data_IF_504337065629
#
_entry.id   IF_504337065629
#
_cell.length_a   1.000
_cell.length_b   1.000
_cell.length_c   1.000
_cell.angle_alpha   90.00
_cell.angle_beta   90.00
_cell.angle_gamma   90.00
#
_symmetry.space_group_name_H-M   'P 1'
#
loop_
_entity.id
_entity.type
_entity.pdbx_description
1 polymer ?
#
# COMPACT_ATOMS: atom_id res chain seq x y z
N UNK A 1 30.71 -9.60 -1.77
CA UNK A 1 29.60 -9.51 -2.17
C UNK A 1 28.91 -8.55 -1.80
N UNK A 2 29.02 -7.72 -0.73
CA UNK A 2 28.58 -6.55 -0.15
C UNK A 2 28.72 -5.23 -1.39
N UNK A 3 29.78 -5.22 -2.13
CA UNK A 3 29.80 -4.13 -3.38
C UNK A 3 29.47 -4.30 -4.44
N UNK A 4 27.92 -5.54 -4.80
CA UNK A 4 27.28 -5.37 -5.86
C UNK A 4 25.96 -5.23 -5.07
N UNK A 5 25.48 -5.20 -4.08
CA UNK A 5 24.27 -4.72 -2.92
C UNK A 5 23.72 -3.11 -3.55
N UNK A 6 22.44 -3.53 -4.36
CA UNK A 6 21.95 -1.66 -4.39
C UNK A 6 21.03 -1.75 -3.76
N UNK A 7 20.85 -1.82 -2.48
CA UNK A 7 19.91 -1.94 -1.55
C UNK A 7 19.55 -0.24 -0.61
N UNK A 8 20.84 -0.38 -0.50
CA UNK A 8 21.03 0.94 -0.04
C UNK A 8 20.94 2.43 -1.09
N UNK A 9 21.22 1.64 -2.29
CA UNK A 9 21.35 2.88 -3.17
C UNK A 9 19.39 3.06 -3.56
N UNK A 10 18.54 1.49 -3.96
CA UNK A 10 17.26 1.77 -4.36
C UNK A 10 16.50 2.15 -3.14
N UNK A 11 16.92 1.90 -1.94
CA UNK A 11 15.96 2.53 -0.89
C UNK A 11 15.98 3.93 -0.73
N UNK A 12 16.80 4.54 -1.31
CA UNK A 12 16.63 6.02 -1.23
C UNK A 12 15.10 6.15 -2.06
N UNK A 13 14.76 5.54 -3.03
CA UNK A 13 14.32 5.63 -4.14
C UNK A 13 12.67 5.43 -3.87
N UNK A 14 12.30 4.11 -2.95
CA UNK A 14 11.45 3.06 -2.46
C UNK A 14 10.46 4.17 -1.32
N UNK A 15 9.20 3.27 -1.55
CA UNK A 15 8.76 3.73 -0.35
C UNK A 15 9.14 2.90 0.80
N UNK A 16 8.82 3.09 2.37
CA UNK A 16 9.09 2.23 3.41
C UNK A 16 9.00 0.92 3.05
N UNK A 17 7.56 0.83 2.85
CA UNK A 17 6.88 -0.29 2.79
C UNK A 17 7.36 -1.00 2.09
N UNK A 18 8.12 -0.78 0.60
CA UNK A 18 9.19 -1.51 -0.20
C UNK A 18 10.49 -1.60 0.15
N UNK A 19 11.32 -1.11 0.74
CA UNK A 19 12.30 -0.90 1.35
C UNK A 19 12.09 -2.65 2.84
N UNK A 20 11.37 -2.23 3.29
CA UNK A 20 11.23 -3.69 4.41
C UNK A 20 11.38 -4.92 3.71
N UNK A 21 10.73 -5.44 2.79
CA UNK A 21 10.80 -6.43 2.38
C UNK A 21 12.24 -6.84 1.70
N UNK A 22 12.92 -5.94 1.47
CA UNK A 22 14.43 -6.27 0.79
C UNK A 22 15.26 -6.64 2.15
N UNK A 23 15.16 -5.30 3.11
CA UNK A 23 15.86 -5.67 4.26
C UNK A 23 15.68 -7.53 4.93
N UNK A 24 14.12 -8.10 4.90
CA UNK A 24 13.53 -9.19 4.99
C UNK A 24 14.39 -10.01 4.29
N UNK A 25 14.80 -9.77 2.68
CA UNK A 25 15.65 -11.01 2.06
C UNK A 25 17.10 -10.68 2.32
N UNK A 26 17.71 -9.52 2.74
CA UNK A 26 19.13 -9.46 3.27
C UNK A 26 19.01 -10.49 4.33
N UNK A 27 18.07 -10.20 5.61
CA UNK A 27 18.59 -10.79 6.57
C UNK A 27 17.94 -12.45 6.14
N UNK A 28 17.11 -13.19 5.51
CA UNK A 28 16.97 -14.19 5.59
C UNK A 28 18.33 -14.91 4.51
N UNK A 29 18.46 -14.48 3.55
CA UNK A 29 19.60 -15.26 3.16
C UNK A 29 20.88 -15.19 3.53
N UNK A 30 20.73 -14.62 4.98
CA UNK A 30 22.32 -14.54 5.83
C UNK A 30 23.43 -14.57 5.12
N UNK A 31 23.24 -13.47 4.20
CA UNK A 31 24.63 -13.03 3.64
C UNK A 31 25.35 -12.14 4.51
N UNK A 32 25.99 -13.02 4.85
CA UNK A 32 27.44 -12.77 5.77
C UNK A 32 28.45 -11.39 5.36
N UNK A 33 27.81 -10.48 5.02
CA UNK A 33 28.02 -9.16 4.65
C UNK A 33 27.60 -8.37 5.66
N UNK A 34 26.09 -7.83 6.54
CA UNK A 34 26.15 -7.53 7.47
C UNK A 34 26.17 -8.50 8.38
N UNK A 35 25.85 -7.01 10.24
CA UNK A 35 25.94 -7.29 10.92
C UNK A 35 24.07 -8.30 11.39
N UNK A 36 23.22 -8.72 12.03
CA UNK A 36 22.28 -8.82 12.37
C UNK A 36 22.02 -8.15 12.74
N UNK A 37 22.50 -7.29 14.14
CA UNK A 37 22.03 -5.79 14.59
C UNK A 37 21.97 -4.83 14.22
N UNK A 38 22.51 -4.54 13.16
CA UNK A 38 22.88 -3.17 11.95
C UNK A 38 21.86 -3.80 11.16
N UNK A 39 20.91 -4.73 11.03
CA UNK A 39 19.74 -4.79 10.26
C UNK A 39 18.69 -4.95 10.75
N UNK A 40 18.70 -5.16 12.25
CA UNK A 40 17.69 -5.31 13.18
C UNK A 40 17.37 -3.54 13.20
N UNK A 41 18.55 -2.69 13.65
CA UNK A 41 18.35 -1.57 13.83
C UNK A 41 18.12 -1.08 12.23
N UNK A 42 18.30 -0.86 11.50
CA UNK A 42 17.85 -0.37 10.31
C UNK A 42 16.45 -0.77 9.86
N UNK A 43 15.93 -1.92 10.22
CA UNK A 43 14.28 -2.15 10.47
C UNK A 43 13.80 -1.55 11.62
N UNK A 44 13.95 -1.50 12.88
CA UNK A 44 13.55 -0.44 13.66
C UNK A 44 13.31 1.15 12.82
N UNK A 45 14.44 1.92 12.56
CA UNK A 45 14.13 2.99 11.96
C UNK A 45 13.31 2.78 10.81
N UNK A 46 13.59 2.84 9.87
CA UNK A 46 12.03 2.40 8.88
C UNK A 46 11.01 1.86 9.66
N UNK A 47 10.82 1.00 10.28
CA UNK A 47 9.24 0.92 10.96
C UNK A 47 8.64 2.34 12.14
N UNK A 48 10.08 2.94 12.73
CA UNK A 48 9.73 4.10 13.35
C UNK A 48 8.54 5.03 12.88
N UNK A 49 8.92 4.88 11.74
CA UNK A 49 7.86 6.06 10.80
C UNK A 49 6.47 5.53 9.85
N UNK A 50 6.11 4.35 10.05
CA UNK A 50 5.36 3.30 9.95
C UNK A 50 4.09 3.44 11.17
N UNK A 51 2.74 2.84 11.11
CA UNK A 51 1.90 2.73 11.72
C UNK A 51 2.23 1.06 12.11
N UNK A 52 3.07 0.08 11.91
CA UNK A 52 2.95 -1.49 11.73
C UNK A 52 3.88 -1.36 13.39
N UNK A 53 3.23 -1.19 14.58
CA UNK A 53 3.82 -1.15 15.78
C UNK A 53 4.07 -2.42 16.17
N UNK A 54 3.07 -3.47 16.11
CA UNK A 54 3.33 -4.83 16.77
C UNK A 54 4.67 -5.28 16.30
N UNK A 55 4.83 -4.73 14.49
CA UNK A 55 5.65 -5.59 14.55
C UNK A 55 7.64 -4.92 14.81
N UNK A 56 7.28 -3.67 14.89
CA UNK A 56 8.51 -2.71 15.28
C UNK A 56 8.68 -3.14 17.26
N UNK A 57 7.64 -4.01 17.69
CA UNK A 57 7.82 -3.99 18.52
C UNK A 57 8.68 -5.59 18.93
N UNK A 58 8.54 -6.62 17.91
CA UNK A 58 9.26 -7.63 17.82
C UNK A 58 10.28 -7.84 17.60
N UNK A 59 10.53 -6.69 16.97
CA UNK A 59 11.80 -6.79 16.18
C UNK A 59 12.57 -5.96 17.26
N UNK A 60 11.88 -4.79 18.04
CA UNK A 60 12.82 -4.46 19.19
C UNK A 60 13.20 -6.03 20.44
N UNK A 61 12.51 -6.92 20.48
CA UNK A 61 12.21 -7.64 21.21
C UNK A 61 13.73 -8.46 21.22
N UNK A 62 14.08 -8.60 19.66
CA UNK A 62 15.14 -9.37 19.02
C UNK A 62 16.61 -8.93 19.29
N UNK A 63 16.27 -6.90 19.37
CA UNK A 63 17.86 -6.66 19.37
C UNK A 63 17.70 -6.51 20.82
N UNK A 64 17.15 -6.14 21.64
CA UNK A 64 16.98 -5.80 22.93
C UNK A 64 16.12 -7.13 23.99
N UNK A 65 16.81 -8.23 23.85
CA UNK A 65 15.90 -9.16 24.62
C UNK A 65 15.42 -9.15 26.25
N UNK A 66 16.37 -8.47 26.79
CA UNK A 66 16.44 -8.66 28.67
C UNK A 66 15.63 -6.97 28.53
N UNK A 67 15.82 -6.12 27.70
CA UNK A 67 15.07 -4.86 28.04
C UNK A 67 13.16 -5.01 27.76
N UNK A 68 12.42 -4.24 28.95
CA UNK A 68 10.91 -4.36 28.69
C UNK A 68 10.89 -3.12 27.20
N UNK A 69 9.00 -3.69 26.47
CA UNK A 69 9.49 -2.56 25.94
C UNK A 69 8.29 -1.20 26.46
N UNK A 70 9.07 -0.25 26.08
CA UNK A 70 8.59 1.14 26.11
C UNK A 70 7.53 1.40 26.10
N UNK A 71 7.35 2.04 27.44
CA UNK A 71 5.77 2.27 27.18
C UNK A 71 4.99 3.69 26.25
N UNK A 72 6.10 4.11 25.68
CA UNK A 72 5.57 4.95 24.10
C UNK A 72 5.40 3.92 23.16
N UNK A 73 5.77 2.89 22.78
CA UNK A 73 5.50 2.09 21.58
C UNK A 73 4.39 1.63 22.08
N UNK A 74 3.58 1.10 23.57
CA UNK A 74 2.28 0.33 23.61
C UNK A 74 1.51 1.55 23.74
N UNK A 75 1.46 2.91 24.21
CA UNK A 75 0.64 4.28 23.98
C UNK A 75 0.42 4.13 22.49
N UNK A 76 1.51 4.42 21.86
CA UNK A 76 1.24 4.35 20.21
C UNK A 76 0.58 2.87 20.07
N UNK A 77 0.15 2.21 20.26
CA UNK A 77 -0.23 0.97 20.04
C UNK A 77 -1.72 1.26 20.07
N UNK A 78 -1.69 1.55 21.01
CA UNK A 78 -3.52 2.01 21.48
C UNK A 78 -3.99 2.93 20.48
N UNK A 79 -3.10 4.26 20.34
CA UNK A 79 -4.13 5.11 19.68
C UNK A 79 -4.34 4.57 18.07
N UNK A 80 -3.02 3.70 17.28
CA UNK A 80 -3.37 3.22 16.19
C UNK A 80 -4.50 2.34 16.37
N UNK A 81 -4.51 1.76 17.14
CA UNK A 81 -5.90 0.67 17.38
C UNK A 81 -7.37 1.46 17.49
N UNK A 82 -6.92 2.84 17.96
CA UNK A 82 -8.14 3.47 18.29
C UNK A 82 -8.58 4.29 16.98
N UNK A 83 -7.71 4.73 16.43
CA UNK A 83 -8.09 5.49 15.44
C UNK A 83 -8.83 4.46 13.70
N UNK A 84 -7.61 3.61 14.52
CA UNK A 84 -8.06 2.37 12.52
C UNK A 84 -9.56 2.14 13.14
N UNK A 85 -9.84 2.09 14.57
CA UNK A 85 -11.75 1.65 15.03
C UNK A 85 -12.45 3.14 14.40
N UNK A 86 -12.27 4.05 14.69
CA UNK A 86 -13.12 5.32 14.67
C UNK A 86 -12.90 5.13 12.99
N UNK A 87 -11.80 5.20 11.79
CA UNK A 87 -12.06 5.49 10.77
C UNK A 87 -12.63 4.18 9.95
N UNK A 88 -12.78 2.68 10.69
CA UNK A 88 -13.86 1.68 10.11
C UNK A 88 -15.40 1.84 10.45
N UNK A 89 -15.39 2.56 11.70
CA UNK A 89 -16.80 2.46 12.07
C UNK A 89 -17.29 3.88 11.16
N UNK A 90 -16.71 4.71 10.58
CA UNK A 90 -17.20 5.73 9.59
C UNK A 90 -18.12 5.35 8.59
N UNK A 91 -16.75 4.15 8.08
CA UNK A 91 -16.93 4.11 6.29
C UNK A 91 -17.43 2.40 6.66
N UNK A 92 -18.55 2.19 7.96
CA UNK A 92 -18.76 0.84 8.26
C UNK A 92 -20.54 0.87 6.80
N UNK A 93 -20.46 1.87 6.78
CA UNK A 93 -21.45 1.66 5.07
C UNK A 93 -21.01 0.92 4.11
N UNK A 94 -19.67 1.20 3.62
CA UNK A 94 -19.30 0.85 2.31
C UNK A 94 -18.84 -0.21 2.36
N UNK A 95 -18.27 -0.71 3.68
CA UNK A 95 -17.46 -1.95 3.91
C UNK A 95 -18.83 -3.03 4.17
N UNK A 96 -19.83 -2.54 4.58
CA UNK A 96 -21.04 -4.06 4.13
C UNK A 96 -21.57 -4.29 2.71
N UNK A 97 -21.52 -2.56 2.32
CA UNK A 97 -21.69 -2.69 0.51
C UNK A 97 -20.77 -3.49 0.10
N UNK A 98 -19.35 -3.66 0.58
CA UNK A 98 -17.90 -4.10 -0.12
C UNK A 98 -18.22 -6.08 0.39
N UNK A 99 -18.64 -5.91 1.36
CA UNK A 99 -18.68 -7.35 1.46
C UNK A 99 -20.34 -8.18 0.97
N UNK A 100 -21.14 -7.15 0.07
CA UNK A 100 -22.57 -8.21 -0.65
C UNK A 100 -22.07 -8.55 -1.62
N UNK A 101 -22.04 -9.80 -2.01
CA UNK A 101 -21.64 -10.47 -3.38
C UNK A 101 -22.55 -9.91 -4.13
N UNK A 102 -23.81 -10.16 -3.87
CA UNK A 102 -24.88 -9.63 -5.39
C UNK A 102 -24.29 -7.78 -5.94
N UNK A 103 -24.30 -6.94 -4.73
CA UNK A 103 -23.91 -5.88 -5.25
C UNK A 103 -22.80 -5.53 -5.98
N UNK A 104 -21.66 -6.52 -5.51
CA UNK A 104 -20.40 -6.64 -6.18
C UNK A 104 -20.95 -7.15 -7.59
N UNK A 105 -20.78 -7.87 -7.77
CA UNK A 105 -21.54 -8.86 -9.10
C UNK A 105 -22.15 -7.49 -10.56
N UNK A 106 -23.28 -6.88 -9.61
CA UNK A 106 -23.65 -5.62 -10.09
C UNK A 106 -22.91 -4.65 -10.32
N UNK A 107 -22.04 -4.26 -10.15
CA UNK A 107 -21.13 -3.31 -10.14
C UNK A 107 -20.24 -3.40 -10.84
N UNK A 108 -20.01 -4.61 -11.39
CA UNK A 108 -18.88 -5.46 -12.48
C UNK A 108 -19.38 -5.39 -14.10
N UNK A 109 -20.96 -5.07 -13.66
CA UNK A 109 -21.55 -5.04 -15.41
C UNK A 109 -22.12 -3.33 -15.45
N UNK A 110 -21.47 -2.81 -14.35
CA UNK A 110 -21.57 -1.16 -14.69
C UNK A 110 -20.51 -0.65 -14.69
N UNK A 111 -20.08 -0.48 -15.62
CA UNK A 111 -18.86 0.27 -16.29
C UNK A 111 -18.19 1.65 -16.43
N UNK A 112 -19.66 2.38 -16.16
CA UNK A 112 -19.90 3.94 -16.05
C UNK A 112 -20.13 4.35 -14.70
N UNK A 113 -19.23 5.08 -13.97
CA UNK A 113 -18.96 5.48 -12.47
C UNK A 113 -20.06 6.56 -12.64
N UNK A 114 -21.13 6.94 -13.25
CA UNK A 114 -22.26 7.73 -13.01
C UNK A 114 -23.11 6.74 -13.01
N UNK A 115 -23.12 5.71 -13.82
CA UNK A 115 -24.30 4.99 -13.57
C UNK A 115 -24.07 3.89 -12.00
N UNK A 116 -23.22 3.59 -11.95
CA UNK A 116 -22.23 3.38 -10.63
C UNK A 116 -22.95 4.19 -9.34
N UNK A 117 -22.44 5.28 -9.36
CA UNK A 117 -22.92 6.33 -8.25
C UNK A 117 -24.42 6.08 -8.18
N UNK A 118 -24.97 6.47 -9.46
CA UNK A 118 -26.92 6.56 -8.80
C UNK A 118 -27.64 5.11 -8.66
N UNK A 119 -26.72 4.09 -8.80
CA UNK A 119 -27.15 2.60 -8.38
C UNK A 119 -26.79 2.47 -6.49
N UNK A 120 -25.52 3.32 -6.26
CA UNK A 120 -25.37 3.05 -4.77
C UNK A 120 -26.07 4.08 -4.18
N UNK A 121 -26.21 5.50 -4.52
CA UNK A 121 -26.76 6.25 -4.00
C UNK A 121 -28.35 5.91 -3.75
N UNK A 122 -28.72 5.54 -4.71
CA UNK A 122 -30.50 4.86 -4.50
C UNK A 122 -30.89 3.58 -3.94
N UNK A 123 -29.96 2.25 -4.09
CA UNK A 123 -29.89 0.93 -3.75
C UNK A 123 -29.40 0.98 -1.82
N UNK A 124 -28.52 1.50 -1.83
CA UNK A 124 -27.76 1.55 -0.61
C UNK A 124 -27.19 2.60 -0.14
N UNK A 125 -28.01 4.19 -0.23
CA UNK A 125 -28.03 5.30 0.27
C UNK A 125 -26.48 5.58 0.67
N UNK A 126 -26.02 5.31 -0.59
CA UNK A 126 -24.21 5.84 -0.51
C UNK A 126 -24.11 7.15 -0.40
N UNK A 127 -23.26 7.47 0.11
CA UNK A 127 -22.69 8.81 0.43
C UNK A 127 -21.10 8.92 0.18
N UNK A 128 -21.45 10.00 -0.81
CA UNK A 128 -19.96 10.26 -1.38
C UNK A 128 -19.07 10.82 -0.77
N UNK A 129 -19.49 11.43 0.45
CA UNK A 129 -18.43 11.95 0.80
C UNK A 129 -17.47 11.10 2.10
N UNK A 130 -18.22 10.05 2.40
CA UNK A 130 -17.55 8.78 2.91
C UNK A 130 -16.16 8.25 2.03
N UNK A 131 -16.31 8.55 0.86
CA UNK A 131 -15.47 8.16 -0.21
C UNK A 131 -13.68 8.69 0.14
N UNK A 132 -13.55 10.15 0.84
CA UNK A 132 -12.54 10.37 0.94
C UNK A 132 -12.04 9.65 2.91
N UNK A 133 -13.15 9.39 3.63
CA UNK A 133 -13.03 8.82 4.79
C UNK A 133 -12.38 6.88 4.54
N UNK A 134 -12.92 6.48 3.34
CA UNK A 134 -12.69 5.22 3.34
C UNK A 134 -10.91 5.10 1.99
N UNK A 135 -10.08 6.10 1.60
CA UNK A 135 -9.38 6.38 1.40
C UNK A 135 -8.09 6.62 2.37
N UNK A 136 -9.09 7.39 3.49
CA UNK A 136 -7.88 7.65 4.68
C UNK A 136 -8.14 6.10 5.37
N UNK A 137 -8.69 5.65 5.39
CA UNK A 137 -8.68 4.37 6.08
C UNK A 137 -8.01 3.09 5.28
N UNK A 138 -8.06 3.04 4.39
CA UNK A 138 -7.35 2.57 3.09
C UNK A 138 -5.88 2.51 3.49
N UNK A 139 -5.25 3.48 3.37
CA UNK A 139 -4.02 4.46 3.34
C UNK A 139 -3.35 4.13 5.09
N UNK A 140 -4.67 4.06 5.90
CA UNK A 140 -4.25 3.91 7.29
C UNK A 140 -3.54 2.30 7.78
N UNK A 141 -4.81 2.00 6.94
CA UNK A 141 -4.34 -0.09 6.64
C UNK A 141 -3.00 -0.16 6.21
N UNK A 142 -2.60 0.66 4.74
CA UNK A 142 -1.49 0.34 3.96
C UNK A 142 -0.47 0.77 5.08
N UNK A 143 0.01 1.64 5.80
CA UNK A 143 0.55 2.18 7.12
C UNK A 143 1.03 0.87 7.75
N UNK A 144 -0.14 0.44 8.22
CA UNK A 144 -0.38 -0.72 9.25
C UNK A 144 0.29 -2.24 9.08
N UNK A 145 0.66 -1.76 7.71
CA UNK A 145 1.18 -3.08 6.92
C UNK A 145 0.30 -4.33 6.28
N UNK A 146 -0.86 -3.63 5.80
CA UNK A 146 -1.96 -4.31 5.87
C UNK A 146 -2.00 -4.05 4.01
N UNK A 147 -1.59 -5.05 2.93
CA UNK A 147 -1.52 -4.58 2.09
C UNK A 147 -2.87 -5.45 0.68
N UNK A 148 -3.66 -6.18 1.77
CA UNK A 148 -4.69 -7.47 0.79
C UNK A 148 -5.67 -5.92 0.96
N UNK A 149 -6.18 -5.62 2.00
CA UNK A 149 -7.42 -5.74 2.58
C UNK A 149 -7.55 -3.92 1.81
N UNK A 150 -6.50 -3.00 1.81
CA UNK A 150 -6.76 -1.58 1.10
C UNK A 150 -6.65 -2.05 -0.07
N UNK A 151 -5.89 -2.94 -0.63
CA UNK A 151 -6.00 -2.80 -2.52
C UNK A 151 -7.80 -2.73 -3.08
N UNK A 152 -8.10 -3.52 -2.45
CA UNK A 152 -9.62 -4.25 -2.53
C UNK A 152 -10.55 -2.43 -2.56
N UNK A 153 -10.25 -1.63 -1.31
CA UNK A 153 -10.85 -0.49 -0.95
C UNK A 153 -10.66 0.89 -2.08
N UNK A 154 -9.02 0.56 -2.35
CA UNK A 154 -8.43 1.43 -3.68
C UNK A 154 -9.10 1.38 -4.75
N UNK A 155 -9.46 -0.22 -5.12
CA UNK A 155 -10.13 0.02 -6.67
C UNK A 155 -11.38 0.29 -6.67
N UNK A 156 -12.10 0.26 -5.30
CA UNK A 156 -13.40 0.22 -5.24
C UNK A 156 -13.10 2.33 -5.55
N UNK A 157 -12.33 2.68 -4.97
CA UNK A 157 -12.18 4.02 -5.05
C UNK A 157 -11.97 4.31 -5.94
N UNK A 158 -11.09 3.57 -6.96
CA UNK A 158 -10.82 3.87 -8.17
C UNK A 158 -12.16 3.94 -9.57
N UNK A 159 -13.17 2.55 -9.08
CA UNK A 159 -14.17 2.54 -9.78
C UNK A 159 -15.43 3.65 -9.84
N UNK A 160 -15.74 3.78 -8.44
CA UNK A 160 -17.06 5.28 -8.14
C UNK A 160 -16.11 6.47 -8.16
N UNK A 161 -15.46 6.69 -8.26
CA UNK A 161 -14.72 8.56 -8.26
C UNK A 161 -15.00 8.92 -9.83
N UNK A 162 -15.42 10.14 -10.02
CA UNK A 162 -15.52 10.22 -11.33
C UNK A 162 -13.74 10.27 -11.77
N UNK A 163 -13.28 10.69 -13.15
CA UNK A 163 -11.75 10.84 -13.67
C UNK A 163 -11.34 12.06 -13.14
N UNK A 164 -12.72 13.68 -12.78
CA UNK A 164 -11.98 14.97 -12.57
C UNK A 164 -11.79 15.00 -11.07
N UNK A 165 -12.41 14.28 -10.03
CA UNK A 165 -11.44 14.08 -8.77
C UNK A 165 -10.53 13.28 -8.74
N UNK A 166 -10.27 12.04 -9.36
CA UNK A 166 -9.06 11.04 -9.47
C UNK A 166 -7.70 12.14 -9.40
N UNK A 167 -8.06 12.95 -9.89
CA UNK A 167 -7.08 13.87 -10.16
C UNK A 167 -6.29 14.47 -8.75
N UNK A 168 -7.22 14.93 -8.22
CA UNK A 168 -6.97 15.27 -6.48
C UNK A 168 -6.49 14.16 -5.71
N UNK A 169 -6.14 13.04 -5.78
CA UNK A 169 -5.36 11.96 -4.79
C UNK A 169 -4.46 11.04 -6.14
N UNK A 170 -3.11 11.89 -6.54
CA UNK A 170 -2.57 11.21 -7.56
C UNK A 170 -1.53 10.01 -7.06
N UNK A 171 -1.74 10.25 -5.63
CA UNK A 171 -0.50 9.19 -4.84
C UNK A 171 -1.32 7.82 -4.57
N UNK A 172 -2.90 7.70 -5.30
CA UNK A 172 -3.57 6.56 -5.21
C UNK A 172 -2.79 5.44 -6.03
N UNK A 173 -2.17 5.47 -7.02
CA UNK A 173 -1.70 4.27 -7.59
C UNK A 173 -0.58 4.00 -7.57
N UNK A 174 -0.03 4.86 -6.65
CA UNK A 174 1.76 4.45 -5.46
C UNK A 174 1.21 3.33 -4.88
N UNK A 175 -0.04 4.06 -3.73
CA UNK A 175 -0.27 3.11 -2.73
C UNK A 175 -0.72 1.46 -3.40
N UNK A 176 -1.49 1.80 -3.95
CA UNK A 176 -2.42 0.36 -5.05
C UNK A 176 -0.95 -0.55 -5.79
N UNK A 177 0.09 0.58 -6.76
CA UNK A 177 1.14 -0.35 -6.99
C UNK A 177 1.87 -1.16 -6.10
N UNK A 178 2.36 -0.26 -4.76
CA UNK A 178 2.95 -0.77 -3.58
C UNK A 178 2.61 -1.72 -2.89
N UNK A 179 0.99 -1.75 -2.71
CA UNK A 179 0.09 -3.07 -2.32
C UNK A 179 0.39 -4.70 -3.11
N UNK A 180 -0.15 -4.03 -4.03
CA UNK A 180 -0.05 -5.25 -5.47
C UNK A 180 1.26 -5.55 -5.07
N UNK A 181 2.51 -5.29 -5.43
CA UNK A 181 3.76 -5.78 -5.30
C UNK A 181 4.11 -6.79 -4.42
N UNK A 182 3.98 -6.41 -3.07
CA UNK A 182 4.67 -6.32 -1.56
C UNK A 182 3.68 -8.10 -1.78
N UNK A 183 2.04 -7.86 -2.30
CA UNK A 183 1.11 -9.33 -1.75
C UNK A 183 1.43 -10.03 -3.21
N UNK A 184 2.51 -11.19 -2.86
CA UNK A 184 2.93 -11.94 -3.84
C UNK A 184 1.89 -12.78 -3.93
N UNK A 185 0.43 -13.26 -3.11
CA UNK A 185 -0.68 -13.83 -3.20
C UNK A 185 -1.58 -13.28 -4.53
N UNK A 186 -1.48 -11.93 -5.21
CA UNK A 186 -2.30 -11.17 -5.91
C UNK A 186 -1.53 -10.87 -7.40
N UNK A 187 -0.23 -11.51 -7.49
CA UNK A 187 0.50 -11.45 -8.99
C UNK A 187 -0.23 -11.38 -9.83
N UNK A 188 -1.84 -11.95 -9.74
CA UNK A 188 -2.77 -11.70 -11.08
C UNK A 188 -3.03 -10.67 -11.34
N UNK A 189 -3.27 -9.66 -10.25
CA UNK A 189 -3.83 -8.38 -10.53
C UNK A 189 -2.69 -7.48 -10.66
N UNK A 190 -1.42 -8.02 -10.63
CA UNK A 190 -0.34 -7.31 -11.45
C UNK A 190 -0.91 -6.24 -12.99
N UNK A 191 -1.40 -7.53 -13.23
CA UNK A 191 -2.01 -7.49 -14.89
C UNK A 191 -3.06 -6.45 -15.12
N UNK A 192 -3.82 -6.39 -14.11
CA UNK A 192 -4.72 -5.25 -14.20
C UNK A 192 -4.08 -3.77 -13.92
N UNK A 193 -3.60 -3.97 -12.91
CA UNK A 193 -2.61 -2.93 -12.17
C UNK A 193 -2.08 -2.05 -13.50
N UNK A 194 -1.11 -2.97 -14.63
CA UNK A 194 -0.97 -2.28 -15.77
C UNK A 194 -1.29 -1.73 -16.35
N UNK A 195 -2.44 -2.06 -15.91
CA UNK A 195 -3.92 -1.45 -17.81
C UNK A 195 -4.17 -0.04 -17.25
N UNK A 196 -4.60 -0.10 -15.79
CA UNK A 196 -4.94 0.88 -14.69
C UNK A 196 -3.35 2.04 -15.08
N UNK A 197 -2.43 1.29 -14.86
CA UNK A 197 -1.43 2.74 -14.75
C UNK A 197 -1.35 3.35 -16.38
N UNK A 198 -1.63 2.27 -16.96
CA UNK A 198 -1.48 2.84 -18.88
C UNK A 198 -2.76 4.02 -19.11
N UNK A 199 -3.93 3.47 -18.51
CA UNK A 199 -5.25 4.31 -18.77
C UNK A 199 -4.88 5.71 -18.16
N UNK A 200 -4.26 5.57 -17.36
CA UNK A 200 -3.93 7.00 -15.91
C UNK A 200 -2.90 7.96 -16.31
N UNK A 201 -1.70 7.00 -17.06
CA UNK A 201 -0.87 7.42 -17.40
C UNK A 201 -0.41 8.98 -18.20
N UNK A 202 -1.89 9.82 -18.60
CA UNK A 202 -1.79 10.80 -19.09
C UNK A 202 -2.12 12.02 -18.06
N UNK A 203 -2.26 11.75 -16.56
CA UNK A 203 -2.37 12.05 -16.00
C UNK A 203 -1.59 12.46 -14.83
N UNK A 204 -0.56 11.06 -14.30
CA UNK A 204 0.06 10.56 -13.15
C UNK A 204 1.20 9.93 -13.62
N UNK A 205 2.36 10.27 -13.59
CA UNK A 205 3.40 9.28 -13.62
C UNK A 205 4.42 9.65 -12.21
N UNK A 206 4.83 8.62 -11.94
CA UNK A 206 5.98 8.71 -10.85
C UNK A 206 6.63 7.48 -11.25
N UNK A 207 8.16 7.15 -10.02
CA UNK A 207 8.83 6.72 -10.32
C UNK A 207 8.67 4.84 -10.48
N UNK A 208 7.64 4.67 -9.22
CA UNK A 208 7.34 3.67 -9.25
C UNK A 208 6.28 2.72 -10.43
N UNK A 209 5.42 3.53 -10.83
CA UNK A 209 4.50 3.54 -11.53
C UNK A 209 5.05 3.89 -13.61
N UNK A 210 6.19 4.44 -13.66
CA UNK A 210 7.27 4.27 -14.53
C UNK A 210 8.36 3.29 -14.52
N UNK A 211 8.71 2.85 -13.60
CA UNK A 211 9.14 1.60 -13.58
C UNK A 211 8.17 0.30 -13.73
N UNK A 212 6.88 0.20 -13.38
CA UNK A 212 6.07 -1.19 -13.84
C UNK A 212 5.84 -1.05 -15.32
N UNK A 213 5.84 0.27 -15.54
CA UNK A 213 5.42 0.60 -17.65
C UNK A 213 6.64 0.05 -17.87
N UNK A 214 7.83 0.31 -17.74
CA UNK A 214 8.98 -0.31 -18.69
C UNK A 214 9.03 -1.70 -18.57
N UNK A 215 8.77 -2.56 -17.12
CA UNK A 215 9.27 -3.53 -17.29
C UNK A 215 7.93 -4.52 -17.79
N UNK A 216 6.96 -3.80 -17.80
CA UNK A 216 5.25 -4.83 -18.34
C UNK A 216 4.86 -4.48 -19.41
N UNK A 217 5.29 -3.36 -20.22
CA UNK A 217 4.95 -2.41 -20.94
C UNK A 217 5.83 -2.53 -22.09
N UNK A 218 7.02 -1.80 -22.10
CA UNK A 218 7.77 -1.51 -22.95
C UNK A 218 8.99 -2.68 -22.64
N UNK A 219 9.02 -3.30 -22.13
CA UNK A 219 9.78 -4.36 -21.57
C UNK A 219 11.78 -3.54 -22.05
N UNK A 220 11.77 -2.26 -21.35
CA UNK A 220 12.63 -1.64 -21.38
C UNK A 220 13.47 -1.86 -19.95
N UNK A 221 14.39 -2.62 -19.24
CA UNK A 221 14.85 -2.83 -18.88
C UNK A 221 16.01 -2.10 -18.21
N UNK A 222 17.05 -1.30 -18.76
CA UNK A 222 17.71 -0.22 -18.54
C UNK A 222 17.05 1.01 -18.09
N UNK A 223 15.98 1.28 -18.82
CA UNK A 223 14.61 2.42 -17.98
C UNK A 223 14.33 2.21 -16.97
N UNK A 224 13.90 0.74 -16.85
CA UNK A 224 13.20 0.34 -15.39
C UNK A 224 14.52 0.39 -14.31
N UNK A 225 15.48 0.76 -14.95
CA UNK A 225 16.96 0.67 -13.56
C UNK A 225 17.07 2.35 -13.34
N UNK A 226 16.76 2.76 -13.79
CA UNK A 226 16.99 4.42 -13.89
C UNK A 226 15.32 4.95 -13.72
N UNK A 227 14.47 4.73 -13.77
CA UNK A 227 12.89 4.82 -13.47
C UNK A 227 13.28 5.53 -11.75
N UNK A 228 13.35 4.38 -10.80
CA UNK A 228 13.89 4.47 -9.44
C UNK A 228 14.77 5.93 -9.24
N UNK A 229 15.56 6.61 -9.99
CA UNK A 229 16.70 7.41 -9.43
C UNK A 229 15.80 9.11 -9.53
N UNK A 230 15.27 9.01 -10.83
CA UNK A 230 14.80 10.75 -11.15
C UNK A 230 13.07 11.03 -10.56
#
# INVERSE_FOLDING_TARGET
MAKFDLTSRMAQYLDRHLVFPLLEFLSAKQVLIYEENELLQGKLDILSKTNMVDYAIDIRKQLYPKQEVPETLKNRRVQVLSQLQELQNEVAPILKLLSDEVAMKTMETLRDSKALLNFLTKEHDFKVELMDSLFKLAKYRYECGNYSVPTSYLYFYMLVMPTTDKTMCPHILRYLATAVIINRSRRSALKDLVKVIQQESYTYRDPITEFLEHLYVNFDFDGAQCSPRN
#
